data_IF_783949692677
#
_entry.id   IF_783949692677
#
_cell.length_a   1.000
_cell.length_b   1.000
_cell.length_c   1.000
_cell.angle_alpha   90.00
_cell.angle_beta   90.00
_cell.angle_gamma   90.00
#
_symmetry.space_group_name_H-M   'P 1'
#
loop_
_entity.id
_entity.type
_entity.pdbx_description
1 polymer ?
#
# COMPACT_ATOMS: atom_id res chain seq x y z
N UNK A 1 4.12 -5.63 11.26
CA UNK A 1 4.24 -4.46 12.14
C UNK A 1 4.51 -6.22 13.37
N UNK A 2 3.21 -6.84 13.86
CA UNK A 2 3.61 -7.97 15.34
C UNK A 2 4.51 -9.33 14.63
N UNK A 3 4.61 -9.16 13.65
CA UNK A 3 5.95 -10.19 13.58
C UNK A 3 7.60 -9.81 13.25
N UNK A 4 7.37 -8.11 13.44
CA UNK A 4 8.40 -7.40 13.26
C UNK A 4 9.06 -7.27 15.15
N UNK A 5 7.72 -6.45 15.71
CA UNK A 5 8.51 -6.85 17.24
C UNK A 5 8.41 -8.16 18.05
N UNK A 6 7.29 -9.34 17.14
CA UNK A 6 7.61 -10.65 18.05
C UNK A 6 9.20 -11.18 17.79
N UNK A 7 10.19 -10.80 17.32
CA UNK A 7 11.23 -10.94 17.08
C UNK A 7 12.66 -10.17 18.64
N UNK A 8 12.09 -9.69 19.14
CA UNK A 8 12.99 -8.89 19.88
C UNK A 8 12.58 -8.33 21.28
N UNK A 9 11.41 -8.86 21.39
CA UNK A 9 10.50 -8.93 22.70
C UNK A 9 9.94 -9.85 23.25
N UNK A 10 9.27 -10.05 24.48
CA UNK A 10 8.65 -11.42 25.40
C UNK A 10 7.09 -11.30 25.03
N UNK A 11 7.07 -12.56 24.46
CA UNK A 11 5.71 -12.91 24.54
C UNK A 11 4.45 -11.82 25.18
N UNK A 12 4.76 -11.52 26.09
CA UNK A 12 3.79 -10.89 27.48
C UNK A 12 3.64 -9.16 26.79
N UNK A 13 4.48 -8.85 26.44
CA UNK A 13 5.30 -7.16 26.22
C UNK A 13 4.13 -7.23 24.94
N UNK A 14 4.84 -8.27 23.97
CA UNK A 14 3.86 -8.09 22.85
C UNK A 14 3.13 -7.87 22.38
N UNK A 15 1.87 -8.71 23.16
CA UNK A 15 0.28 -8.48 23.27
C UNK A 15 -0.27 -7.49 23.83
N UNK A 16 0.84 -6.88 25.01
CA UNK A 16 0.24 -5.54 25.45
C UNK A 16 0.27 -4.29 24.84
N UNK A 17 1.66 -4.60 24.37
CA UNK A 17 1.84 -3.76 22.80
C UNK A 17 0.72 -3.59 21.66
N UNK A 18 0.76 -4.57 21.35
CA UNK A 18 -0.51 -4.94 20.48
C UNK A 18 -1.86 -4.04 20.82
N UNK A 19 -2.51 -4.76 22.00
CA UNK A 19 -3.63 -4.13 22.59
C UNK A 19 -3.72 -2.78 22.44
N UNK A 20 -2.51 -1.46 22.38
CA UNK A 20 -2.87 0.07 22.08
C UNK A 20 -2.06 0.26 21.19
N UNK A 21 -1.42 -0.43 20.30
CA UNK A 21 -1.12 -0.10 18.74
C UNK A 21 -2.26 -0.55 17.75
N UNK A 22 -3.06 -1.80 17.83
CA UNK A 22 -3.84 -1.39 17.27
C UNK A 22 -5.03 -0.65 16.87
N UNK A 23 -5.56 -0.28 18.04
CA UNK A 23 -6.53 1.20 18.39
C UNK A 23 -6.04 2.24 17.66
N UNK A 24 -5.15 3.00 17.90
CA UNK A 24 -4.39 3.85 17.46
C UNK A 24 -4.22 3.56 16.22
N UNK A 25 -3.86 2.66 15.20
CA UNK A 25 -3.41 2.34 13.77
C UNK A 25 -5.34 3.30 13.17
N UNK A 26 -5.93 2.09 13.84
CA UNK A 26 -7.70 2.13 13.63
C UNK A 26 -7.97 4.02 13.25
N UNK A 27 -7.63 4.48 14.32
CA UNK A 27 -8.31 5.78 15.20
C UNK A 27 -7.33 6.77 13.97
N UNK A 28 -6.47 6.71 13.80
CA UNK A 28 -5.54 7.51 12.75
C UNK A 28 -5.75 6.90 11.07
N UNK A 29 -6.52 5.54 11.33
CA UNK A 29 -6.91 5.18 9.69
C UNK A 29 -8.04 6.16 9.22
N UNK A 30 -9.01 6.03 10.21
CA UNK A 30 -9.82 7.35 9.85
C UNK A 30 -10.09 8.41 9.89
N UNK A 31 -8.96 8.64 10.58
CA UNK A 31 -8.96 10.48 10.60
C UNK A 31 -7.91 10.69 9.23
N UNK A 32 -7.14 9.78 8.89
CA UNK A 32 -6.60 10.03 7.55
C UNK A 32 -7.75 9.66 6.16
N UNK A 33 -8.23 9.28 6.23
CA UNK A 33 -8.87 9.00 5.43
C UNK A 33 -10.51 10.27 5.36
N UNK A 34 -10.54 10.61 6.56
CA UNK A 34 -11.23 11.70 6.61
C UNK A 34 -10.86 12.98 5.85
N UNK A 35 -9.34 12.98 6.64
CA UNK A 35 -8.76 14.51 6.30
C UNK A 35 -7.91 14.18 4.58
N UNK A 36 -7.89 13.16 4.10
CA UNK A 36 -7.96 12.96 3.04
C UNK A 36 -9.11 13.32 1.97
N UNK A 37 -10.34 13.34 2.71
CA UNK A 37 -11.16 13.57 1.54
C UNK A 37 -11.50 15.11 1.78
N UNK A 38 -11.20 15.81 2.98
CA UNK A 38 -11.31 16.78 3.41
C UNK A 38 -10.58 17.85 2.16
N UNK A 39 -9.15 17.43 2.52
CA UNK A 39 -7.87 17.79 1.85
C UNK A 39 -8.20 17.66 -0.25
N UNK A 40 -9.23 16.87 -0.32
CA UNK A 40 -9.39 16.72 -1.66
C UNK A 40 -10.64 17.69 -2.24
N UNK A 41 -11.40 17.99 -1.50
CA UNK A 41 -12.54 19.20 -1.43
C UNK A 41 -12.02 20.26 -1.48
N UNK A 42 -11.03 20.51 -0.33
CA UNK A 42 -10.59 22.20 -0.67
C UNK A 42 -9.28 22.77 -1.62
N UNK A 43 -8.67 21.50 -2.03
CA UNK A 43 -7.53 22.11 -2.76
C UNK A 43 -7.91 20.91 -3.91
N UNK A 44 -8.57 20.27 -4.46
CA UNK A 44 -8.44 19.65 -5.52
C UNK A 44 -9.03 20.09 -6.71
N UNK A 45 -8.86 21.63 -6.67
CA UNK A 45 -9.13 22.21 -7.93
C UNK A 45 -7.73 23.75 -8.08
N UNK A 46 -6.97 24.05 -6.52
CA UNK A 46 -6.13 24.49 -6.56
C UNK A 46 -4.66 23.77 -6.98
N UNK A 47 -3.76 24.90 -7.65
CA UNK A 47 -2.58 24.35 -8.52
C UNK A 47 -1.38 23.60 -7.18
N UNK A 48 -1.75 23.20 -5.75
CA UNK A 48 -1.27 22.67 -5.16
C UNK A 48 -1.58 21.07 -5.32
N UNK A 49 -2.70 20.50 -6.28
CA UNK A 49 -3.26 19.48 -6.39
C UNK A 49 -2.70 18.58 -7.64
N UNK A 50 -1.81 17.92 -7.14
CA UNK A 50 -1.29 16.86 -8.74
C UNK A 50 -2.31 15.88 -9.18
N UNK A 51 -4.01 16.62 -8.93
CA UNK A 51 -4.59 15.65 -10.06
C UNK A 51 -4.70 13.89 -9.54
N UNK A 52 -3.47 13.20 -8.89
CA UNK A 52 -3.46 11.88 -8.50
C UNK A 52 -2.03 11.79 -9.06
N UNK A 53 -1.53 12.66 -9.16
CA UNK A 53 0.08 12.44 -9.47
C UNK A 53 1.61 13.01 -8.68
N UNK A 54 2.45 12.43 -8.19
CA UNK A 54 3.20 13.19 -7.35
C UNK A 54 4.31 13.44 -7.89
N UNK A 55 4.92 13.57 -9.13
CA UNK A 55 5.84 14.12 -9.60
C UNK A 55 5.29 15.49 -10.50
N UNK A 56 6.08 16.96 -9.73
CA UNK A 56 5.81 17.93 -10.84
C UNK A 56 6.46 18.06 -12.07
N UNK A 57 7.76 17.16 -12.06
CA UNK A 57 8.78 17.48 -13.15
C UNK A 57 8.10 16.89 -14.43
N UNK A 58 8.15 18.36 -15.91
CA UNK A 58 7.81 18.09 -17.05
C UNK A 58 8.18 16.54 -18.18
N UNK A 59 7.18 15.60 -17.94
CA UNK A 59 7.47 14.41 -18.76
C UNK A 59 7.06 14.66 -19.57
N UNK A 60 8.63 14.76 -20.71
CA UNK A 60 8.57 14.69 -22.30
C UNK A 60 7.31 14.24 -22.67
N UNK A 61 6.91 14.56 -23.94
CA UNK A 61 5.76 14.49 -24.40
C UNK A 61 5.09 12.82 -25.06
N UNK A 62 6.12 12.44 -24.29
CA UNK A 62 5.73 10.62 -24.68
C UNK A 62 4.88 9.90 -23.24
N UNK A 63 5.15 10.59 -22.15
CA UNK A 63 3.60 10.28 -21.18
C UNK A 63 2.99 10.95 -20.49
N UNK A 64 2.04 11.85 -21.56
CA UNK A 64 0.86 11.50 -21.99
C UNK A 64 0.27 10.29 -21.64
N UNK A 65 -0.23 10.19 -20.09
CA UNK A 65 -1.87 9.19 -19.81
C UNK A 65 -2.61 9.44 -21.05
N UNK A 66 -2.48 9.58 -22.36
CA UNK A 66 -3.37 8.77 -23.88
C UNK A 66 -4.03 8.22 -22.51
N UNK A 67 -5.09 9.07 -22.26
CA UNK A 67 -6.60 8.85 -22.04
C UNK A 67 -6.67 8.08 -23.45
N UNK A 68 -6.15 7.39 -24.55
CA UNK A 68 -6.86 6.47 -25.31
C UNK A 68 -8.09 5.95 -24.93
N UNK A 69 -9.09 6.90 -25.42
CA UNK A 69 -10.09 6.84 -26.01
C UNK A 69 -10.04 6.02 -26.94
N UNK A 70 -9.34 4.58 -27.10
CA UNK A 70 -9.52 3.28 -27.62
C UNK A 70 -10.65 2.90 -27.40
N UNK A 71 -11.68 3.00 -28.49
CA UNK A 71 -12.48 1.93 -28.28
C UNK A 71 -13.07 0.87 -27.45
N UNK A 72 -14.01 0.39 -26.42
CA UNK A 72 -14.16 -0.74 -26.24
C UNK A 72 -13.52 -1.75 -26.40
N UNK A 73 -12.26 -2.01 -26.36
CA UNK A 73 -11.34 -3.58 -26.73
C UNK A 73 -11.96 -3.96 -25.44
N UNK A 74 -12.87 -5.08 -26.07
CA UNK A 74 -13.80 -6.37 -25.18
C UNK A 74 -12.44 -6.49 -24.36
N UNK A 75 -12.88 -7.04 -23.22
CA UNK A 75 -11.50 -6.86 -21.60
C UNK A 75 -11.11 -8.54 -22.49
N UNK A 76 -9.49 -8.27 -22.46
CA UNK A 76 -9.17 -9.44 -23.55
C UNK A 76 -8.75 -10.62 -22.01
N UNK A 77 -9.91 -11.42 -21.96
CA UNK A 77 -9.41 -12.41 -20.87
C UNK A 77 -8.17 -12.43 -20.83
N UNK A 78 -7.32 -13.66 -21.98
CA UNK A 78 -5.89 -13.61 -21.85
C UNK A 78 -4.84 -12.44 -21.35
N UNK A 79 -5.09 -11.50 -21.72
CA UNK A 79 -4.54 -10.46 -21.06
C UNK A 79 -4.51 -10.09 -19.80
N UNK A 80 -5.74 -10.52 -19.41
CA UNK A 80 -6.08 -10.18 -17.68
C UNK A 80 -5.14 -11.14 -17.22
N UNK A 81 -5.80 -12.46 -17.24
CA UNK A 81 -5.09 -13.74 -16.77
C UNK A 81 -3.29 -13.78 -17.14
N UNK A 82 -2.78 -13.52 -18.25
CA UNK A 82 -1.41 -13.07 -18.15
C UNK A 82 -0.78 -12.10 -17.35
N UNK A 83 -1.45 -10.95 -16.86
CA UNK A 83 -1.18 -10.16 -16.03
C UNK A 83 -1.72 -11.03 -14.55
N UNK A 84 -2.01 -11.33 -14.04
CA UNK A 84 -2.63 -11.98 -12.66
C UNK A 84 -1.33 -12.65 -12.57
N UNK A 85 -1.30 -13.84 -13.92
CA UNK A 85 -0.54 -14.89 -13.55
C UNK A 85 0.93 -14.15 -13.77
N UNK A 86 1.48 -13.03 -14.53
CA UNK A 86 2.29 -12.13 -14.08
C UNK A 86 2.46 -11.71 -12.57
N UNK A 87 1.83 -11.22 -11.81
CA UNK A 87 1.66 -10.55 -10.68
C UNK A 87 1.99 -11.80 -9.66
N UNK A 88 1.61 -12.80 -9.71
CA UNK A 88 1.86 -13.75 -8.84
C UNK A 88 3.10 -14.84 -9.75
N UNK A 89 3.80 -14.75 -10.50
CA UNK A 89 4.96 -15.30 -10.49
C UNK A 89 5.84 -14.10 -9.63
N UNK A 90 5.93 -12.82 -10.20
CA UNK A 90 6.79 -11.88 -9.59
C UNK A 90 6.83 -11.95 -7.77
N UNK A 91 5.71 -12.03 -7.21
CA UNK A 91 5.56 -12.37 -5.65
C UNK A 91 6.17 -13.73 -5.49
N UNK A 92 5.34 -14.55 -6.37
CA UNK A 92 6.58 -16.08 -5.35
C UNK A 92 7.88 -15.91 -6.22
N UNK A 93 8.43 -15.23 -7.09
CA UNK A 93 10.10 -15.05 -7.28
C UNK A 93 10.41 -14.02 -6.16
N UNK A 94 10.13 -12.54 -5.76
CA UNK A 94 10.43 -11.64 -4.86
C UNK A 94 10.30 -12.71 -3.34
N UNK A 95 9.71 -13.72 -3.03
CA UNK A 95 9.49 -14.20 -1.79
C UNK A 95 11.09 -15.12 -1.77
N UNK A 96 10.96 -16.19 -3.26
CA UNK A 96 12.20 -17.22 -3.31
C UNK A 96 13.46 -16.05 -2.89
N UNK A 97 13.72 -15.58 -3.97
CA UNK A 97 14.81 -14.46 -3.63
C UNK A 97 14.93 -13.99 -2.09
N UNK A 98 14.29 -13.86 -1.11
CA UNK A 98 14.09 -12.93 0.17
C UNK A 98 14.82 -14.74 0.78
N UNK A 99 14.18 -15.76 0.77
CA UNK A 99 14.05 -16.83 1.38
C UNK A 99 16.14 -17.19 1.12
N UNK A 100 16.16 -17.84 -0.14
CA UNK A 100 17.55 -18.06 -1.14
C UNK A 100 18.56 -17.03 -0.61
N UNK A 101 18.17 -15.58 0.44
CA UNK A 101 19.39 -14.52 0.37
C UNK A 101 19.16 -14.56 2.36
N UNK A 102 18.41 -15.03 2.96
CA UNK A 102 18.43 -15.64 4.26
C UNK A 102 19.06 -16.76 4.43
N UNK A 103 19.03 -17.87 3.43
CA UNK A 103 19.52 -18.92 4.02
C UNK A 103 21.41 -18.86 3.18
N UNK A 104 21.31 -18.08 2.66
CA UNK A 104 23.25 -17.21 2.14
C UNK A 104 23.62 -16.81 2.84
N UNK A 105 22.97 -15.41 3.85
CA UNK A 105 23.34 -14.81 4.53
C UNK A 105 22.64 -14.30 5.76
N UNK A 106 23.08 -15.36 6.67
CA UNK A 106 21.96 -15.59 7.99
C UNK A 106 22.33 -14.44 8.85
N UNK A 107 23.66 -13.86 9.27
CA UNK A 107 23.74 -12.83 9.49
C UNK A 107 23.57 -11.15 9.21
N UNK A 108 22.72 -11.53 8.10
CA UNK A 108 22.13 -10.05 7.34
C UNK A 108 20.75 -10.48 7.18
N UNK A 109 20.25 -11.59 7.54
CA UNK A 109 18.72 -11.71 7.85
C UNK A 109 18.09 -10.60 8.90
N UNK A 110 18.36 -10.21 9.98
CA UNK A 110 17.57 -9.32 10.89
C UNK A 110 17.37 -8.22 10.22
N UNK A 111 18.44 -7.63 9.66
CA UNK A 111 18.60 -6.44 8.38
C UNK A 111 17.20 -6.23 7.15
N UNK A 112 16.85 -8.04 6.83
CA UNK A 112 16.10 -7.66 5.63
C UNK A 112 14.62 -7.28 6.41
N UNK A 113 13.99 -6.39 5.32
CA UNK A 113 12.27 -5.89 6.17
C UNK A 113 11.43 -6.63 5.16
N UNK A 114 10.40 -6.34 6.03
CA UNK A 114 9.02 -7.05 6.01
C UNK A 114 9.09 -7.83 4.53
N UNK A 115 8.58 -8.92 3.83
CA UNK A 115 8.14 -9.31 2.98
C UNK A 115 7.37 -8.79 1.97
N UNK A 116 6.67 -7.96 2.29
CA UNK A 116 5.62 -6.50 1.58
C UNK A 116 6.90 -5.61 1.26
N UNK A 117 7.70 -4.87 1.67
CA UNK A 117 8.89 -4.33 1.63
C UNK A 117 9.59 -4.47 0.64
N UNK A 118 10.12 -5.99 0.48
CA UNK A 118 10.79 -6.97 -0.20
C UNK A 118 10.67 -6.67 -1.38
N UNK A 119 9.03 -7.00 -1.56
CA UNK A 119 8.65 -7.44 -2.93
C UNK A 119 8.38 -5.84 -3.71
N UNK A 120 8.60 -4.73 -2.99
CA UNK A 120 8.20 -3.49 -3.59
C UNK A 120 9.43 -3.02 -4.04
N UNK A 121 10.85 -3.54 -3.34
CA UNK A 121 12.06 -3.02 -4.16
C UNK A 121 12.73 -3.70 -5.20
N UNK A 122 12.23 -5.39 -5.23
CA UNK A 122 12.60 -6.59 -5.75
C UNK A 122 11.88 -5.54 -7.69
N UNK A 123 10.59 -5.58 -7.42
CA UNK A 123 9.89 -4.84 -8.40
C UNK A 123 10.72 -3.79 -9.04
N UNK A 124 11.15 -2.84 -8.31
CA UNK A 124 11.79 -1.39 -8.46
C UNK A 124 12.81 -2.08 -9.53
N UNK A 125 13.75 -2.68 -8.74
CA UNK A 125 14.64 -3.44 -9.54
C UNK A 125 14.42 -3.97 -10.72
N UNK A 126 13.88 -4.90 -11.11
CA UNK A 126 13.24 -5.65 -12.05
C UNK A 126 13.02 -4.59 -13.45
N UNK A 127 12.12 -3.79 -12.66
CA UNK A 127 11.80 -2.40 -13.76
C UNK A 127 13.02 -1.51 -13.79
N UNK A 128 14.13 -1.29 -13.43
CA UNK A 128 15.27 -0.94 -13.72
C UNK A 128 16.17 -1.30 -14.04
N UNK A 129 16.57 -2.59 -14.80
CA UNK A 129 16.86 -3.66 -15.32
C UNK A 129 16.50 -4.02 -16.78
N UNK A 130 15.40 -3.23 -16.83
CA UNK A 130 13.97 -3.44 -17.89
C UNK A 130 13.82 -5.41 -18.17
N UNK A 131 14.19 -5.79 -17.13
CA UNK A 131 13.69 -7.39 -17.37
C UNK A 131 12.82 -8.06 -17.91
N UNK A 132 11.71 -6.89 -17.71
CA UNK A 132 10.25 -6.97 -18.41
C UNK A 132 9.43 -6.62 -19.46
N UNK A 133 9.50 -7.04 -20.29
CA UNK A 133 8.99 -6.33 -21.89
C UNK A 133 7.74 -5.59 -21.45
N UNK A 134 7.47 -4.38 -22.22
CA UNK A 134 6.15 -3.16 -22.04
C UNK A 134 4.97 -3.94 -22.15
N UNK A 135 4.66 -5.18 -22.68
CA UNK A 135 3.64 -5.79 -22.64
C UNK A 135 3.35 -6.36 -21.61
N UNK A 136 3.95 -6.83 -20.78
CA UNK A 136 3.74 -7.92 -19.50
C UNK A 136 3.37 -6.26 -18.58
N UNK A 137 4.05 -5.23 -18.56
CA UNK A 137 3.92 -4.02 -17.37
C UNK A 137 2.35 -4.03 -18.05
N UNK A 138 2.00 -3.97 -19.33
CA UNK A 138 0.66 -3.11 -19.92
C UNK A 138 -0.45 -4.06 -19.06
N UNK A 139 -0.28 -5.83 -19.46
CA UNK A 139 -1.07 -6.77 -18.63
C UNK A 139 -0.91 -6.48 -17.14
N UNK A 140 -0.33 -6.28 -16.25
CA UNK A 140 0.05 -6.08 -15.12
C UNK A 140 -0.87 -4.70 -14.63
N UNK A 141 -0.68 -4.12 -14.97
CA UNK A 141 -1.10 -2.54 -14.78
C UNK A 141 -3.15 -2.54 -15.34
N UNK A 142 -3.71 -3.13 -16.30
CA UNK A 142 -4.88 -3.39 -16.54
C UNK A 142 -5.15 -4.74 -15.38
N UNK A 143 -4.83 -5.69 -15.30
CA UNK A 143 -5.42 -6.35 -13.71
C UNK A 143 -5.33 -5.94 -12.57
N UNK A 144 -4.14 -4.99 -12.21
CA UNK A 144 -4.43 -4.58 -11.07
C UNK A 144 -5.57 -3.39 -11.05
N UNK A 145 -5.48 -2.31 -12.60
CA UNK A 145 -6.98 -1.72 -12.64
C UNK A 145 -8.19 -2.61 -11.92
N UNK A 146 -8.33 -3.53 -12.87
CA UNK A 146 -9.34 -4.77 -12.76
C UNK A 146 -9.75 -4.77 -11.34
N UNK A 147 -8.86 -5.43 -10.33
CA UNK A 147 -8.81 -5.65 -9.23
C UNK A 147 -9.47 -4.38 -8.38
N UNK A 148 -8.70 -3.32 -8.66
CA UNK A 148 -8.82 -1.87 -7.81
C UNK A 148 -10.31 -1.10 -7.74
N UNK A 149 -10.85 -1.74 -8.96
CA UNK A 149 -12.08 -1.36 -9.29
C UNK A 149 -13.73 -2.08 -8.63
N UNK A 150 -13.15 -3.38 -8.51
CA UNK A 150 -14.51 -4.21 -9.13
C UNK A 150 -14.24 -4.80 -7.05
N UNK A 151 -12.76 -4.95 -6.31
CA UNK A 151 -12.51 -5.97 -4.90
C UNK A 151 -12.51 -4.73 -4.04
N UNK A 152 -11.88 -3.51 -4.66
CA UNK A 152 -11.74 -2.34 -3.43
C UNK A 152 -12.90 -2.23 -2.29
N UNK A 153 -13.91 -2.36 -3.18
CA UNK A 153 -15.17 -2.11 -2.25
C UNK A 153 -15.16 -3.22 -0.83
N UNK A 154 -15.13 -4.49 -1.93
CA UNK A 154 -15.03 -5.94 -0.49
C UNK A 154 -14.17 -5.94 0.40
N UNK A 155 -12.68 -5.74 -0.28
CA UNK A 155 -11.28 -5.59 0.94
C UNK A 155 -11.83 -4.11 1.80
N UNK A 156 -12.44 -3.22 1.41
CA UNK A 156 -12.77 -2.24 2.72
C UNK A 156 -14.04 -2.84 3.39
N UNK A 157 -14.85 -3.46 3.56
CA UNK A 157 -15.62 -4.75 4.33
C UNK A 157 -14.91 -5.19 4.72
N UNK A 158 -14.25 -6.26 4.33
CA UNK A 158 -13.58 -7.12 4.99
C UNK A 158 -12.65 -6.55 6.18
N UNK A 159 -12.00 -5.80 5.60
CA UNK A 159 -10.82 -4.81 6.84
C UNK A 159 -11.71 -3.71 7.67
N UNK A 160 -13.26 -3.76 7.33
CA UNK A 160 -14.02 -3.28 8.04
C UNK A 160 -15.05 -4.37 9.27
N UNK A 161 -14.18 -5.48 8.85
CA UNK A 161 -15.56 -6.33 9.64
C UNK A 161 -14.49 -7.09 10.75
N UNK A 162 -13.22 -7.26 10.04
CA UNK A 162 -11.87 -7.87 11.13
C UNK A 162 -11.14 -7.05 11.94
N UNK A 163 -11.91 -5.84 12.04
CA UNK A 163 -11.30 -4.76 13.26
C UNK A 163 -12.08 -4.93 14.57
N UNK A 164 -11.53 -5.07 15.34
CA UNK A 164 -12.40 -5.21 16.71
C UNK A 164 -12.52 -3.98 17.23
N UNK A 165 -13.44 -2.57 16.47
CA UNK A 165 -13.85 -1.61 16.92
C UNK A 165 -14.38 -1.05 18.08
N UNK A 166 -14.85 -2.38 18.97
CA UNK A 166 -15.60 -2.27 20.35
C UNK A 166 -13.87 -1.75 21.16
N UNK A 167 -12.89 -2.65 20.90
CA UNK A 167 -11.86 -2.19 22.10
C UNK A 167 -10.94 -1.02 21.49
N UNK A 168 -11.56 -0.75 20.19
CA UNK A 168 -11.17 0.79 19.90
C UNK A 168 -11.86 1.97 20.38
N UNK A 169 -13.31 2.02 20.65
CA UNK A 169 -13.92 2.53 20.95
C UNK A 169 -13.38 2.81 22.40
N UNK A 170 -13.25 1.86 23.48
CA UNK A 170 -12.99 2.26 25.03
C UNK A 170 -12.31 3.48 24.99
N UNK A 171 -10.96 3.22 23.92
CA UNK A 171 -9.72 4.26 24.26
C UNK A 171 -10.21 5.54 23.29
N UNK A 172 -10.96 5.72 22.34
CA UNK A 172 -11.70 7.42 21.90
C UNK A 172 -12.20 8.06 23.09
N UNK A 173 -13.17 6.54 24.00
CA UNK A 173 -13.51 8.17 24.81
C UNK A 173 -12.41 9.13 25.71
N UNK A 174 -11.08 8.69 25.45
CA UNK A 174 -10.39 9.30 26.23
C UNK A 174 -9.78 10.86 25.19
N UNK A 175 -10.13 11.58 25.52
CA UNK A 175 -10.38 12.87 24.72
C UNK A 175 -8.52 13.77 24.01
N UNK A 176 -7.86 13.20 25.10
CA UNK A 176 -6.36 13.16 25.06
C UNK A 176 -5.52 12.64 23.72
N UNK A 177 -6.42 11.20 23.61
CA UNK A 177 -5.62 10.57 22.85
C UNK A 177 -6.06 10.30 21.41
N UNK A 178 -7.43 11.55 21.26
CA UNK A 178 -7.80 11.73 19.58
C UNK A 178 -7.11 12.84 19.43
N UNK A 179 -6.64 14.22 20.51
CA UNK A 179 -6.29 14.74 19.88
C UNK A 179 -4.53 14.73 19.54
N UNK A 180 -3.73 13.62 20.71
CA UNK A 180 -2.84 13.21 19.73
C UNK A 180 -2.85 12.78 18.72
N UNK A 181 -3.87 11.95 18.25
CA UNK A 181 -3.83 11.11 16.95
C UNK A 181 -4.00 12.57 15.87
N UNK A 182 -4.81 13.06 16.35
CA UNK A 182 -5.41 14.08 14.76
C UNK A 182 -3.66 15.15 14.69
N UNK A 183 -3.38 15.17 16.13
CA UNK A 183 -2.13 15.96 15.98
C UNK A 183 -0.72 15.29 14.99
N UNK A 184 -1.27 14.09 15.13
CA UNK A 184 -0.04 13.20 13.89
C UNK A 184 -0.46 13.50 12.83
N UNK A 185 -1.26 12.87 12.55
CA UNK A 185 -2.06 12.88 11.22
C UNK A 185 -1.68 14.18 10.29
N UNK A 186 -2.42 15.37 10.98
CA UNK A 186 -1.91 16.57 10.33
C UNK A 186 -0.66 17.04 10.56
N UNK A 187 0.61 16.54 11.48
CA UNK A 187 1.75 16.56 11.07
C UNK A 187 3.02 15.95 9.87
N UNK A 188 1.72 14.68 10.23
CA UNK A 188 2.16 13.87 8.72
C UNK A 188 2.02 14.63 7.38
N UNK A 189 0.42 14.84 7.50
CA UNK A 189 -0.09 15.75 6.13
C UNK A 189 0.24 16.54 5.73
N UNK A 190 1.66 17.46 7.07
CA UNK A 190 1.87 18.75 6.34
C UNK A 190 2.92 18.54 5.76
N UNK A 191 4.05 17.74 6.15
CA UNK A 191 5.13 17.27 5.72
C UNK A 191 5.46 16.99 4.42
N UNK A 192 4.46 15.69 4.46
CA UNK A 192 3.94 14.99 2.53
C UNK A 192 3.41 16.02 2.23
#
# INVERSE_FOLDING_TARGET
>A
LSNAYGSSFDHEVVNTMKSHIFPALLVGGIFSILLSGVIKKLFGQSQLSGSGKLETTHSSPNQQEKKTQKTPDSLNYTQFITGLVSIFTLYIMSVLIKDLLTFIFPTAAEYFPDTIVFIVFVVVLVKLFNLISQYYITCITQASKFITVNFTSALLVILGSTLEISKALVHLQNLKFIITCLVCVLSVALVA
#
